data_IF_418377967203
#
_entry.id   IF_418377967203
#
_cell.length_a   1.000
_cell.length_b   1.000
_cell.length_c   1.000
_cell.angle_alpha   90.00
_cell.angle_beta   90.00
_cell.angle_gamma   90.00
#
_symmetry.space_group_name_H-M   'P 1'
#
loop_
_entity.id
_entity.type
_entity.pdbx_description
1 polymer ?
#
# COMPACT_ATOMS: atom_id res chain seq x y z
N UNK A 1 12.89 -6.45 16.05
CA UNK A 1 11.82 -7.15 14.61
C UNK A 1 12.45 -6.60 13.23
N UNK A 2 12.54 -7.62 12.37
CA UNK A 2 12.54 -7.47 10.93
C UNK A 2 10.85 -7.48 10.50
N UNK A 3 10.51 -5.89 9.68
CA UNK A 3 9.67 -5.64 9.42
C UNK A 3 9.10 -5.76 7.80
N UNK A 4 8.20 -6.20 7.07
CA UNK A 4 8.07 -6.00 6.22
C UNK A 4 6.54 -4.94 5.87
N UNK A 5 7.31 -4.03 4.64
CA UNK A 5 6.31 -3.22 4.19
C UNK A 5 5.71 -3.37 3.19
N UNK A 6 4.76 -3.59 2.66
CA UNK A 6 3.99 -4.36 1.27
C UNK A 6 3.69 -3.03 0.83
N UNK A 7 3.82 -1.85 -0.01
CA UNK A 7 3.18 -0.38 -0.28
C UNK A 7 3.49 -0.66 -1.64
N UNK A 8 2.46 -0.16 -2.29
CA UNK A 8 2.40 -0.36 -4.21
C UNK A 8 3.12 1.29 -4.04
N UNK A 9 3.17 2.48 -3.52
CA UNK A 9 3.71 3.86 -3.80
C UNK A 9 4.93 3.76 -2.34
N UNK A 10 5.61 4.61 -2.45
CA UNK A 10 6.92 4.71 -2.00
C UNK A 10 7.46 5.79 -1.90
N UNK A 11 9.10 6.22 -1.33
CA UNK A 11 9.72 7.78 -2.14
C UNK A 11 10.61 6.78 -3.04
N UNK A 12 10.25 8.17 -4.12
CA UNK A 12 10.65 9.21 -3.91
C UNK A 12 9.17 9.98 -4.29
N UNK A 13 8.12 9.12 -4.34
CA UNK A 13 6.97 9.77 -4.90
C UNK A 13 6.47 10.31 -4.20
N UNK A 14 6.08 11.94 -4.47
CA UNK A 14 5.47 12.84 -3.32
C UNK A 14 4.14 12.84 -2.92
N UNK A 15 3.16 11.93 -3.24
CA UNK A 15 1.84 11.89 -3.29
C UNK A 15 1.65 10.78 -2.88
N UNK A 16 0.02 10.56 -2.23
CA UNK A 16 -0.82 9.32 -1.59
C UNK A 16 -0.26 8.96 -0.46
N UNK A 17 -0.15 7.47 -0.67
CA UNK A 17 0.54 6.87 0.85
C UNK A 17 1.99 6.49 0.47
N UNK A 18 2.64 7.20 -0.54
CA UNK A 18 4.00 7.18 -0.08
C UNK A 18 4.77 7.64 1.16
N UNK A 19 4.66 9.22 1.15
CA UNK A 19 5.05 9.70 2.66
C UNK A 19 4.95 9.25 3.69
N UNK A 20 3.62 8.66 3.38
CA UNK A 20 3.56 8.10 4.89
C UNK A 20 3.97 6.66 5.36
N UNK A 21 4.43 5.95 4.27
CA UNK A 21 4.76 4.38 3.98
C UNK A 21 6.66 4.79 4.29
N UNK A 22 6.74 6.25 3.74
CA UNK A 22 8.10 6.55 4.09
C UNK A 22 8.93 6.77 5.38
N UNK A 23 7.72 7.69 6.01
CA UNK A 23 8.13 8.20 7.31
C UNK A 23 7.71 6.70 8.40
N UNK A 24 7.17 6.57 8.33
CA UNK A 24 6.59 4.88 8.88
C UNK A 24 8.06 3.90 8.69
N UNK A 25 8.83 3.70 7.86
CA UNK A 25 9.67 2.36 7.34
C UNK A 25 10.85 3.54 8.31
N UNK A 26 10.77 5.02 8.13
CA UNK A 26 12.33 5.41 8.71
C UNK A 26 12.17 5.27 10.37
N UNK A 27 10.80 5.96 10.50
CA UNK A 27 10.53 5.85 11.68
C UNK A 27 10.98 4.26 13.12
N UNK A 28 10.61 3.33 12.08
CA UNK A 28 10.35 2.29 12.77
C UNK A 28 12.50 1.88 12.86
N UNK A 29 12.59 2.38 11.84
CA UNK A 29 14.66 1.91 11.92
C UNK A 29 15.34 3.00 13.01
N UNK A 30 14.67 4.03 12.72
CA UNK A 30 15.06 4.97 14.67
C UNK A 30 14.45 4.23 15.79
N UNK A 31 13.57 3.12 15.44
CA UNK A 31 12.96 2.47 16.85
C UNK A 31 14.00 1.22 16.99
N UNK A 32 15.17 0.90 15.92
CA UNK A 32 15.95 -0.44 16.04
C UNK A 32 15.48 -1.37 15.28
N UNK A 33 14.70 -1.44 14.59
CA UNK A 33 13.87 -2.30 13.79
C UNK A 33 15.02 -2.65 12.59
N UNK A 34 15.09 -3.89 11.74
CA UNK A 34 14.84 -3.80 10.34
C UNK A 34 14.15 -3.84 9.40
N UNK A 35 13.86 -3.05 8.88
CA UNK A 35 12.80 -2.50 8.14
C UNK A 35 12.92 -2.77 6.40
N UNK A 36 12.50 -3.57 5.72
CA UNK A 36 12.21 -3.79 4.45
C UNK A 36 11.17 -3.24 3.96
N UNK A 37 11.38 -2.47 2.86
CA UNK A 37 9.99 -2.54 2.11
C UNK A 37 10.11 -2.95 0.27
N UNK A 38 8.49 -3.75 0.24
CA UNK A 38 8.64 -4.11 -1.33
C UNK A 38 7.95 -3.20 -1.95
N UNK A 39 7.77 -2.74 -3.04
CA UNK A 39 7.15 -1.65 -3.70
C UNK A 39 7.13 -1.83 -5.28
N UNK A 40 6.58 -0.39 -6.19
CA UNK A 40 6.79 -0.51 -7.45
C UNK A 40 8.34 0.23 -7.43
N UNK A 41 8.21 0.94 -9.11
CA UNK A 41 9.12 1.63 -9.63
C UNK A 41 8.45 2.76 -9.49
N UNK A 42 9.12 3.67 -8.66
CA UNK A 42 8.31 5.40 -9.11
C UNK A 42 8.04 5.75 -10.36
N UNK A 43 6.80 6.33 -10.73
CA UNK A 43 6.14 6.85 -11.39
C UNK A 43 5.56 7.64 -11.60
N UNK A 44 4.70 8.11 -10.25
CA UNK A 44 3.92 9.10 -10.25
C UNK A 44 4.56 10.60 -9.47
N UNK A 45 3.69 11.56 -10.01
CA UNK A 45 3.09 12.19 -10.62
C UNK A 45 3.00 11.97 -12.01
N UNK A 46 4.51 12.00 -12.67
CA UNK A 46 4.90 11.46 -14.46
C UNK A 46 4.07 11.02 -15.14
N UNK A 47 3.48 9.91 -14.51
CA UNK A 47 3.29 8.71 -15.64
C UNK A 47 4.40 8.33 -16.32
N UNK A 48 5.50 8.00 -16.16
CA UNK A 48 6.56 7.61 -16.62
C UNK A 48 7.24 6.65 -15.48
N UNK A 49 7.63 5.85 -15.26
CA UNK A 49 9.06 5.26 -14.85
C UNK A 49 10.22 6.42 -14.37
N UNK A 50 10.50 6.76 -13.67
CA UNK A 50 11.49 7.60 -13.36
C UNK A 50 12.71 7.29 -14.11
N UNK A 51 13.59 8.18 -14.78
CA UNK A 51 14.67 7.88 -15.36
C UNK A 51 15.62 6.88 -14.52
N UNK A 52 16.16 7.04 -13.81
CA UNK A 52 17.03 6.24 -13.20
C UNK A 52 17.03 5.00 -12.36
N UNK A 53 15.35 4.33 -13.16
CA UNK A 53 14.63 3.21 -12.92
C UNK A 53 13.97 2.53 -14.00
N UNK A 54 14.23 3.70 -14.97
CA UNK A 54 13.67 2.99 -16.65
C UNK A 54 14.63 1.43 -17.13
N UNK A 55 13.51 0.70 -17.52
CA UNK A 55 14.30 -0.42 -18.12
C UNK A 55 14.82 -1.54 -16.93
N UNK A 56 14.68 -0.90 -15.92
CA UNK A 56 14.91 -2.23 -15.10
C UNK A 56 13.65 -2.96 -14.43
N UNK A 57 13.88 -4.39 -14.72
CA UNK A 57 12.92 -5.22 -13.89
C UNK A 57 12.43 -5.39 -11.90
N UNK A 58 14.08 -5.44 -12.20
CA UNK A 58 13.86 -4.82 -10.34
C UNK A 58 15.39 -4.00 -9.88
N UNK A 59 15.01 -3.23 -8.48
CA UNK A 59 16.06 -2.43 -8.27
C UNK A 59 15.83 -2.97 -6.72
N UNK A 60 17.29 -2.97 -6.02
CA UNK A 60 17.64 -3.02 -4.71
C UNK A 60 18.23 -1.87 -3.95
N UNK A 61 17.82 -1.21 -3.22
CA UNK A 61 19.16 -0.21 -2.50
C UNK A 61 18.32 0.51 -0.91
N UNK A 62 18.97 0.90 -0.41
CA UNK A 62 18.91 1.12 0.76
C UNK A 62 18.80 2.67 1.23
N UNK A 63 17.94 3.57 1.58
CA UNK A 63 17.88 4.95 1.68
C UNK A 63 16.98 4.93 3.71
N UNK A 64 18.27 5.70 4.11
CA UNK A 64 17.61 6.32 5.50
C UNK A 64 17.48 5.00 6.58
N UNK A 65 18.39 3.57 6.23
CA UNK A 65 18.69 2.53 6.30
C UNK A 65 17.32 1.55 6.42
N UNK A 66 16.70 1.89 5.44
CA UNK A 66 15.23 0.89 4.86
C UNK A 66 15.80 0.70 3.76
N UNK A 67 15.53 -0.91 3.59
CA UNK A 67 15.71 -1.88 2.39
C UNK A 67 14.99 -1.74 1.68
N UNK A 68 15.10 -1.31 0.16
CA UNK A 68 13.58 -1.03 -0.56
C UNK A 68 14.28 -1.98 -1.89
N UNK A 69 13.17 -2.52 -1.67
CA UNK A 69 13.35 -3.97 -3.39
C UNK A 69 11.91 -2.94 -4.69
N UNK A 70 12.66 -2.58 -5.20
CA UNK A 70 11.71 -2.18 -6.00
C UNK A 70 11.40 -3.38 -7.08
N UNK A 71 9.91 -3.33 -8.35
CA UNK A 71 9.66 -4.45 -8.68
C UNK A 71 9.28 -3.30 -9.90
N UNK A 72 9.33 -4.19 -11.23
CA UNK A 72 8.31 -3.23 -11.98
C UNK A 72 7.10 -3.18 -12.15
N UNK A 73 6.69 -2.26 -12.81
CA UNK A 73 5.16 -1.68 -12.66
C UNK A 73 4.86 -1.60 -14.43
N UNK A 74 3.59 -2.63 -15.13
CA UNK A 74 2.98 -1.96 -16.02
C UNK A 74 2.54 -0.02 -16.54
N UNK A 75 3.28 0.66 -17.02
CA UNK A 75 2.63 2.27 -16.53
C UNK A 75 2.60 2.47 -18.66
N UNK A 76 1.29 3.14 -18.39
CA UNK A 76 0.66 3.93 -19.90
C UNK A 76 0.66 5.00 -19.35
N UNK A 77 0.77 6.12 -20.15
CA UNK A 77 0.48 7.45 -19.70
C UNK A 77 -0.92 7.92 -20.02
N UNK A 78 -1.49 7.00 -20.83
CA UNK A 78 -3.20 7.04 -20.88
C UNK A 78 -3.53 5.68 -20.93
N UNK A 79 -3.57 5.47 -19.53
CA UNK A 79 -4.31 3.81 -19.27
C UNK A 79 -5.97 3.66 -19.15
N UNK A 80 -5.90 2.89 -20.55
CA UNK A 80 -6.95 1.53 -20.43
C UNK A 80 -7.42 1.46 -19.25
N UNK A 81 -9.13 0.86 -19.24
CA UNK A 81 -8.97 0.28 -18.53
C UNK A 81 -8.14 -1.37 -18.09
N UNK A 82 -8.07 -1.95 -19.11
CA UNK A 82 -6.73 -3.50 -19.31
C UNK A 82 -5.48 -2.82 -18.67
N UNK A 83 -4.53 -1.79 -19.17
CA UNK A 83 -3.89 -1.07 -18.93
C UNK A 83 -3.61 -0.84 -17.22
N UNK A 84 -5.11 -0.55 -16.67
CA UNK A 84 -4.90 -0.45 -15.08
C UNK A 84 -4.91 -2.14 -14.61
N UNK A 85 -5.55 -2.81 -14.86
CA UNK A 85 -5.57 -4.38 -14.79
C UNK A 85 -4.66 -5.00 -14.69
N UNK A 86 -3.12 -4.54 -16.12
CA UNK A 86 -2.27 -5.33 -16.51
C UNK A 86 -0.83 -4.21 -15.34
N UNK A 87 -1.24 -3.11 -14.98
CA UNK A 87 -0.37 -2.66 -13.68
C UNK A 87 -0.34 -3.47 -12.52
N UNK A 88 -1.78 -3.72 -11.87
CA UNK A 88 -2.25 -4.37 -10.61
C UNK A 88 -1.30 -5.53 -10.87
N UNK A 89 -1.44 -6.61 -12.21
CA UNK A 89 -1.24 -8.00 -11.90
C UNK A 89 0.38 -8.01 -12.10
N UNK A 90 0.67 -6.90 -12.97
CA UNK A 90 2.53 -7.25 -13.09
C UNK A 90 3.27 -6.45 -12.14
N UNK A 91 2.75 -5.55 -11.16
CA UNK A 91 3.19 -5.31 -9.98
C UNK A 91 2.90 -6.70 -8.58
N UNK A 92 1.83 -6.95 -8.65
CA UNK A 92 1.46 -7.91 -7.48
C UNK A 92 2.60 -9.24 -8.19
N UNK A 93 2.77 -10.37 -9.55
CA UNK A 93 3.91 -10.68 -9.99
C UNK A 93 5.52 -10.68 -10.00
N UNK A 94 5.40 -9.45 -10.09
CA UNK A 94 7.10 -9.14 -10.23
C UNK A 94 7.72 -8.57 -8.89
N UNK A 95 6.53 -8.46 -7.76
CA UNK A 95 7.03 -7.66 -6.55
C UNK A 95 6.60 -8.73 -5.67
N UNK A 96 6.10 -10.43 -5.77
CA UNK A 96 6.25 -11.26 -4.92
C UNK A 96 7.30 -12.25 -4.97
N UNK A 97 7.97 -12.74 -6.70
CA UNK A 97 9.08 -12.72 -7.12
C UNK A 97 10.35 -12.39 -6.54
N UNK A 98 10.57 -10.47 -6.31
CA UNK A 98 11.40 -9.77 -5.59
C UNK A 98 11.28 -10.27 -3.93
N UNK A 99 10.15 -10.28 -3.48
CA UNK A 99 10.05 -10.23 -1.76
C UNK A 99 10.48 -11.42 -1.32
N UNK A 100 10.48 -13.06 -2.16
CA UNK A 100 10.85 -14.42 -1.84
C UNK A 100 12.79 -13.86 -1.27
N UNK A 101 13.03 -12.85 -2.49
CA UNK A 101 14.83 -12.81 -2.09
C UNK A 101 15.44 -11.83 -0.36
N UNK A 102 14.18 -11.80 0.18
CA UNK A 102 15.06 -10.94 1.13
C UNK A 102 15.17 -11.99 2.09
N UNK A 103 15.44 -11.56 3.86
CA UNK A 103 15.09 -12.41 5.00
C UNK A 103 13.53 -12.47 5.50
N UNK A 104 13.40 -13.68 6.20
CA UNK A 104 12.25 -14.05 6.98
C UNK A 104 11.84 -12.70 7.58
N UNK A 105 10.67 -11.92 7.51
CA UNK A 105 10.10 -10.81 8.20
C UNK A 105 9.58 -11.39 9.51
N UNK A 106 9.47 -11.22 10.42
CA UNK A 106 8.44 -11.07 12.43
C UNK A 106 7.24 -10.96 11.89
N UNK A 107 6.90 -10.00 10.88
CA UNK A 107 5.83 -8.98 10.78
C UNK A 107 5.84 -8.64 9.35
N UNK A 108 4.36 -8.57 8.83
CA UNK A 108 3.81 -8.26 7.31
C UNK A 108 3.42 -6.84 7.46
N UNK A 109 2.99 -6.19 6.91
CA UNK A 109 3.01 -4.63 6.85
C UNK A 109 2.13 -4.31 5.47
N UNK A 110 0.96 -4.43 5.20
CA UNK A 110 0.32 -4.17 3.60
C UNK A 110 -0.14 -2.96 3.76
N UNK A 111 0.02 -2.34 2.67
CA UNK A 111 -1.19 -0.99 2.49
C UNK A 111 -2.25 -1.27 0.93
N UNK A 112 -3.48 -1.10 1.27
CA UNK A 112 -4.16 -1.08 0.34
C UNK A 112 -5.15 0.07 -0.45
N UNK A 113 -5.09 0.47 -1.15
CA UNK A 113 -5.30 -0.23 -2.11
C UNK A 113 -3.96 -0.13 -2.87
N UNK A 114 -3.07 -0.94 -4.08
CA UNK A 114 -4.23 -1.97 -4.52
C UNK A 114 -4.74 -3.25 -4.13
N UNK A 115 -6.25 -3.56 -4.11
CA UNK A 115 -6.31 -4.72 -3.24
C UNK A 115 -5.93 -6.21 -3.28
N UNK A 116 -5.81 -6.04 -4.92
CA UNK A 116 -4.34 -7.68 -4.95
C UNK A 116 -3.51 -8.27 -4.63
N UNK A 117 -2.69 -6.84 -4.12
CA UNK A 117 -0.98 -6.94 -3.06
C UNK A 117 -1.69 -8.01 -2.10
N UNK A 118 -2.98 -8.09 -1.46
CA UNK A 118 -3.30 -9.01 -0.18
C UNK A 118 -3.00 -10.41 -0.26
N UNK A 119 -2.96 -10.99 -2.43
CA UNK A 119 -2.40 -12.28 -2.58
C UNK A 119 -1.03 -12.64 -2.20
N UNK A 120 -0.16 -11.69 -2.63
CA UNK A 120 1.23 -12.33 -2.21
C UNK A 120 1.80 -12.27 -0.90
N UNK A 121 1.13 -10.70 -0.07
CA UNK A 121 1.43 -10.41 1.29
C UNK A 121 0.80 -11.71 2.44
N UNK A 122 -0.25 -12.20 1.66
CA UNK A 122 -1.00 -13.85 2.56
C UNK A 122 -0.16 -14.96 2.05
N UNK A 123 -0.02 -14.88 0.76
CA UNK A 123 1.50 -15.94 0.53
C UNK A 123 2.81 -16.04 1.14
N UNK A 124 3.29 -14.85 1.79
CA UNK A 124 4.10 -14.57 1.97
C UNK A 124 4.09 -15.02 3.52
N UNK A 125 3.03 -14.45 4.15
CA UNK A 125 2.43 -14.60 5.61
C UNK A 125 2.23 -15.91 5.93
N UNK A 126 1.79 -16.78 5.02
CA UNK A 126 2.02 -18.27 5.37
C UNK A 126 2.65 -19.22 4.81
N UNK A 127 4.12 -18.72 3.98
CA UNK A 127 5.24 -19.28 3.83
C UNK A 127 6.08 -18.58 4.54
N UNK A 128 5.88 -17.99 5.80
CA UNK A 128 7.17 -17.60 6.63
C UNK A 128 6.30 -17.68 8.02
N UNK A 129 5.07 -17.98 8.38
CA UNK A 129 4.22 -18.46 9.42
C UNK A 129 4.17 -16.97 10.28
N UNK A 130 4.10 -15.85 9.65
CA UNK A 130 4.31 -14.36 10.24
C UNK A 130 2.78 -14.11 10.02
N UNK A 131 2.19 -12.79 11.04
CA UNK A 131 1.31 -12.51 11.09
C UNK A 131 1.18 -11.31 9.85
N UNK A 132 0.08 -10.99 9.44
CA UNK A 132 -0.24 -10.01 8.11
C UNK A 132 -0.68 -8.58 8.90
N UNK A 133 -0.48 -7.88 9.03
CA UNK A 133 -1.51 -6.54 9.29
C UNK A 133 -1.71 -6.09 7.73
N UNK A 134 -2.91 -5.44 7.95
CA UNK A 134 -3.65 -4.73 6.35
C UNK A 134 -4.18 -3.44 6.98
N UNK A 135 -3.42 -2.37 6.41
CA UNK A 135 -3.62 -1.27 6.26
C UNK A 135 -4.77 -0.53 5.55
N UNK A 136 -6.25 -0.48 5.51
CA UNK A 136 -6.88 -0.24 4.78
C UNK A 136 -7.05 1.66 4.53
N UNK A 137 -6.43 2.08 3.65
CA UNK A 137 -6.77 3.59 3.22
C UNK A 137 -7.78 4.03 2.10
N UNK A 138 -8.64 2.71 1.67
CA UNK A 138 -9.60 2.75 0.61
C UNK A 138 -10.95 1.46 1.18
N UNK A 139 -12.07 1.82 0.94
CA UNK A 139 -12.51 0.44 0.90
C UNK A 139 -12.93 -0.15 -0.50
N UNK A 140 -12.50 -0.72 -0.96
CA UNK A 140 -12.73 -1.16 -2.41
C UNK A 140 -13.24 -2.53 -2.18
N UNK A 141 -14.41 -3.00 -2.97
CA UNK A 141 -14.27 -1.99 -4.20
C UNK A 141 -15.48 -0.93 -3.74
N UNK A 142 -16.63 -0.73 -2.50
CA UNK A 142 -17.48 -0.07 -2.46
C UNK A 142 -17.44 1.43 -3.10
N UNK A 143 -16.03 2.21 -2.66
CA UNK A 143 -15.88 3.33 -3.26
C UNK A 143 -15.61 3.58 -4.92
N UNK A 144 -15.38 2.56 -5.61
CA UNK A 144 -15.07 2.80 -6.73
C UNK A 144 -16.58 2.42 -7.54
N UNK A 145 -17.55 1.84 -6.63
CA UNK A 145 -19.30 1.71 -7.36
C UNK A 145 -19.91 2.80 -6.70
N UNK A 146 -19.95 3.30 -6.01
CA UNK A 146 -20.47 4.66 -5.38
C UNK A 146 -19.66 5.81 -6.54
N UNK A 147 -18.42 5.66 -6.59
CA UNK A 147 -18.83 6.89 -7.62
C UNK A 147 -18.75 6.16 -9.03
N UNK A 148 -19.32 5.63 -9.51
CA UNK A 148 -19.61 4.65 -10.93
C UNK A 148 -18.31 4.18 -11.57
N UNK A 149 -17.21 4.55 -11.14
CA UNK A 149 -15.76 4.23 -11.36
C UNK A 149 -15.73 2.54 -12.43
N UNK A 150 -17.03 1.26 -11.51
CA UNK A 150 -16.63 0.53 -11.53
C UNK A 150 -17.96 -0.16 -11.66
N UNK A 151 -18.69 -0.16 -12.39
CA UNK A 151 -19.98 -0.87 -12.82
C UNK A 151 -20.41 -2.20 -14.08
N UNK A 152 -18.60 -2.94 -14.08
CA UNK A 152 -19.28 -4.12 -14.77
C UNK A 152 -19.48 -5.02 -13.19
N UNK A 153 -20.38 -5.91 -13.49
CA UNK A 153 -20.83 -6.71 -12.17
C UNK A 153 -20.34 -7.59 -12.12
N UNK A 154 -19.12 -8.18 -12.98
CA UNK A 154 -18.27 -9.48 -12.89
C UNK A 154 -16.73 -9.05 -12.44
N UNK A 155 -16.45 -7.48 -12.49
CA UNK A 155 -15.76 -6.71 -12.30
C UNK A 155 -15.60 -6.36 -10.68
N UNK A 156 -16.78 -6.08 -10.04
CA UNK A 156 -17.31 -5.67 -8.71
C UNK A 156 -17.12 -7.20 -8.09
N UNK A 157 -17.52 -8.42 -8.58
CA UNK A 157 -17.46 -9.47 -7.56
C UNK A 157 -16.13 -10.06 -7.94
N UNK A 158 -15.47 -9.90 -8.46
CA UNK A 158 -13.79 -10.13 -8.75
C UNK A 158 -13.15 -9.52 -7.18
N UNK A 159 -13.49 -8.33 -7.22
CA UNK A 159 -12.70 -7.33 -6.23
C UNK A 159 -13.47 -7.47 -4.90
N UNK A 160 -14.94 -7.89 -4.84
CA UNK A 160 -15.79 -8.07 -3.75
C UNK A 160 -14.54 -9.96 -3.06
N UNK A 161 -14.41 -10.70 -3.73
CA UNK A 161 -13.75 -11.96 -3.20
C UNK A 161 -12.58 -11.57 -2.88
N UNK A 162 -11.72 -10.62 -3.65
CA UNK A 162 -10.19 -10.53 -3.25
C UNK A 162 -10.40 -9.52 -1.74
N UNK A 163 -11.06 -8.66 -1.88
CA UNK A 163 -11.60 -8.26 -0.60
C UNK A 163 -11.84 -8.82 0.78
N UNK A 164 -12.78 -9.47 0.50
CA UNK A 164 -12.88 -11.26 1.83
C UNK A 164 -11.82 -11.96 2.09
N UNK A 165 -11.52 -11.96 0.69
CA UNK A 165 -9.78 -13.33 1.44
C UNK A 165 -8.91 -12.15 1.50
N UNK A 166 -8.42 -10.79 1.43
CA UNK A 166 -7.97 -9.61 2.42
C UNK A 166 -8.34 -9.91 3.43
N UNK A 167 -9.54 -9.79 4.15
CA UNK A 167 -9.93 -9.53 5.05
C UNK A 167 -9.64 -10.78 6.15
N UNK A 168 -10.00 -11.73 5.45
CA UNK A 168 -9.95 -13.36 6.21
C UNK A 168 -8.56 -13.46 6.75
N UNK A 169 -7.42 -13.36 5.80
CA UNK A 169 -5.89 -13.45 5.73
C UNK A 169 -5.06 -12.66 6.94
N UNK A 170 -5.95 -11.77 6.89
CA UNK A 170 -5.51 -10.53 7.17
C UNK A 170 -5.03 -10.77 9.18
N UNK A 171 -4.51 -10.89 10.31
CA UNK A 171 -4.10 -11.07 11.62
C UNK A 171 -4.99 -9.63 11.89
N UNK A 172 -4.66 -8.68 11.51
CA UNK A 172 -4.97 -7.27 12.02
C UNK A 172 -5.24 -6.26 11.11
N UNK A 173 -6.10 -5.56 10.94
CA UNK A 173 -6.82 -4.51 9.90
C UNK A 173 -6.45 -3.21 10.85
N UNK A 174 -5.72 -2.42 10.10
CA UNK A 174 -6.00 -1.20 10.76
C UNK A 174 -6.71 0.15 9.63
N UNK A 175 -7.13 0.72 10.28
CA UNK A 175 -8.15 1.69 9.49
C UNK A 175 -8.01 3.30 9.93
N UNK A 176 -8.35 4.06 9.00
CA UNK A 176 -8.20 5.63 9.00
C UNK A 176 -9.54 6.34 9.38
N UNK A 177 -10.59 5.58 9.83
CA UNK A 177 -11.92 6.35 10.35
C UNK A 177 -12.64 5.68 10.53
N UNK A 178 -13.34 5.91 11.59
CA UNK A 178 -14.55 5.36 12.41
C UNK A 178 -15.58 4.58 11.31
N UNK A 179 -15.87 5.29 9.99
CA UNK A 179 -16.87 4.85 9.15
C UNK A 179 -16.24 3.81 8.24
N UNK A 180 -14.69 3.59 8.33
CA UNK A 180 -14.64 2.04 8.11
C UNK A 180 -14.59 1.10 8.72
N UNK A 181 -14.55 1.19 10.28
CA UNK A 181 -14.77 0.13 11.22
C UNK A 181 -16.34 -0.72 10.99
N UNK A 182 -17.17 0.62 10.92
CA UNK A 182 -18.81 0.09 10.87
C UNK A 182 -18.94 -0.52 9.25
N UNK A 183 -18.38 -0.07 7.93
CA UNK A 183 -18.28 -1.17 6.84
C UNK A 183 -17.54 -2.58 6.85
N UNK A 184 -16.51 -2.53 7.78
CA UNK A 184 -16.12 -4.02 7.69
C UNK A 184 -16.81 -4.73 8.53
N UNK A 185 -17.61 -4.29 9.87
CA UNK A 185 -18.36 -4.76 10.56
C UNK A 185 -19.41 -5.57 9.96
N UNK A 186 -20.30 -4.61 9.01
CA UNK A 186 -21.01 -4.92 8.40
C UNK A 186 -21.18 -6.14 7.28
N UNK A 187 -19.61 -5.70 6.91
CA UNK A 187 -19.15 -7.02 6.12
C UNK A 187 -18.91 -8.75 6.55
N UNK A 188 -18.99 -8.25 8.32
CA UNK A 188 -18.71 -9.54 9.07
C UNK A 188 -17.05 -9.76 9.54
N UNK A 189 -16.34 -8.51 9.42
CA UNK A 189 -15.39 -9.00 10.40
C UNK A 189 -15.09 -8.34 11.54
N UNK A 190 -14.36 -9.18 12.32
CA UNK A 190 -14.57 -8.92 13.87
C UNK A 190 -14.03 -7.85 14.23
N UNK A 191 -14.41 -7.08 15.55
CA UNK A 191 -14.41 -6.13 16.20
C UNK A 191 -12.98 -6.11 16.56
N UNK A 192 -12.77 -7.45 17.43
CA UNK A 192 -11.13 -8.10 17.91
C UNK A 192 -10.47 -7.91 16.49
N UNK A 193 -10.19 -7.92 15.26
CA UNK A 193 -9.24 -7.85 14.57
C UNK A 193 -8.95 -6.41 13.90
N UNK A 194 -10.34 -5.52 14.34
CA UNK A 194 -9.95 -3.85 13.12
C UNK A 194 -9.49 -2.58 14.82
N UNK A 195 -8.58 -2.19 14.20
CA UNK A 195 -7.58 -1.12 14.96
C UNK A 195 -7.85 -0.04 14.29
N UNK A 196 -8.33 0.92 15.03
CA UNK A 196 -8.08 2.74 14.69
C UNK A 196 -6.78 3.43 14.44
N UNK A 197 -6.44 3.51 13.25
CA UNK A 197 -4.94 4.36 13.51
C UNK A 197 -4.85 5.42 11.91
N UNK A 198 -5.66 6.21 12.57
CA UNK A 198 -5.59 7.49 11.74
C UNK A 198 -4.20 7.69 10.90
N UNK A 199 -4.58 8.59 9.86
CA UNK A 199 -3.37 9.17 8.99
C UNK A 199 -3.01 9.97 9.79
N UNK A 200 -1.48 10.07 10.03
CA UNK A 200 -0.83 11.31 10.72
C UNK A 200 -0.01 12.01 9.73
N UNK A 201 0.27 13.62 10.26
CA UNK A 201 1.11 14.56 9.57
C UNK A 201 2.31 14.74 10.68
N UNK A 202 3.48 15.57 9.79
CA UNK A 202 4.19 15.86 10.39
C UNK A 202 3.82 17.28 11.20
N UNK A 203 3.76 17.09 12.17
CA UNK A 203 3.24 18.95 12.80
C UNK A 203 4.10 19.58 13.34
N UNK A 204 5.47 19.59 12.80
CA UNK A 204 7.36 20.20 12.63
C UNK A 204 6.72 21.28 11.45
N UNK A 205 6.70 20.29 10.40
CA UNK A 205 6.45 20.89 8.87
C UNK A 205 5.24 21.80 8.63
N UNK A 206 3.66 21.22 9.39
CA UNK A 206 2.86 22.25 9.11
C UNK A 206 2.15 22.80 10.11
N UNK A 207 2.76 24.14 9.84
CA UNK A 207 2.13 24.98 10.85
C UNK A 207 0.89 25.77 11.06
N UNK A 208 -0.15 25.95 11.66
CA UNK A 208 -1.17 26.86 11.47
C UNK A 208 -0.19 28.33 10.76
N UNK A 209 -0.77 29.10 10.05
CA UNK A 209 -0.11 30.28 10.09
C UNK A 209 -1.67 31.58 9.73
N UNK A 210 -0.15 32.39 10.39
CA UNK A 210 -1.88 33.61 10.72
C UNK A 210 -3.10 33.98 9.39
N UNK A 211 -4.13 34.34 10.03
CA UNK A 211 -5.36 34.80 8.99
C UNK A 211 -4.67 35.78 8.00
N UNK A 212 -3.87 36.64 8.39
CA UNK A 212 -3.71 37.90 7.71
C UNK A 212 -1.87 38.33 7.56
N UNK A 213 -1.27 38.19 6.32
CA UNK A 213 -1.94 38.01 4.67
C UNK A 213 -1.57 37.00 4.66
N UNK A 214 -2.82 36.56 4.09
CA UNK A 214 -2.92 35.17 3.13
C UNK A 214 -3.73 35.32 1.70
N UNK A 215 -2.54 35.00 0.78
CA UNK A 215 -2.98 35.49 -0.72
C UNK A 215 -4.06 34.30 -1.37
N UNK A 216 -4.57 33.43 -0.76
CA UNK A 216 -5.61 32.51 -0.98
C UNK A 216 -6.85 32.90 -0.32
N UNK A 217 -6.93 34.50 0.54
CA UNK A 217 -8.45 34.73 1.15
C UNK A 217 -8.94 36.13 0.91
#
# INVERSE_FOLDING_TARGET
MRILIYSYNYFPEPIGIAPLMTELAEGLVKRGHQVRVVTGMPWYPQKEVYKDYQGKLYCTEVINGVAIQRSYVWIRPEPSLIDRLLLEVSFVATSFVHALKGKRPDIIFLTAPPLPVAVPAALLGWLHRVPVVLNLQDILPDAAVHLEILTNPKLIRIFSILEKFAYRTATKISVIADGFIKNLQNKGVSENKIELIPNWVNVDFIKPLPKEPNAFR
#
